data_IF_303041640943
#
_entry.id   IF_303041640943
#
_cell.length_a   1.000
_cell.length_b   1.000
_cell.length_c   1.000
_cell.angle_alpha   90.00
_cell.angle_beta   90.00
_cell.angle_gamma   90.00
#
_symmetry.space_group_name_H-M   'P 1'
#
loop_
_entity.id
_entity.type
_entity.pdbx_description
1 polymer ?
#
# COMPACT_ATOMS: atom_id res chain seq x y z
N UNK A 1 15.56 5.45 -38.06
CA UNK A 1 14.55 4.97 -38.88
C UNK A 1 14.31 5.84 -40.10
N UNK A 2 13.88 5.18 -41.17
CA UNK A 2 12.91 5.68 -42.33
C UNK A 2 11.80 5.35 -42.20
N UNK A 3 10.44 6.34 -42.75
CA UNK A 3 9.36 6.18 -42.39
C UNK A 3 8.73 4.38 -43.02
N UNK A 4 9.04 4.06 -43.68
CA UNK A 4 8.99 2.33 -44.59
C UNK A 4 9.55 1.17 -43.29
N UNK A 5 10.83 1.63 -42.48
CA UNK A 5 11.39 1.14 -41.96
C UNK A 5 10.56 0.48 -40.69
N UNK A 6 10.17 1.87 -40.22
CA UNK A 6 9.32 2.34 -38.92
C UNK A 6 7.64 1.32 -38.81
N UNK A 7 6.82 1.80 -40.57
CA UNK A 7 5.77 1.05 -40.70
C UNK A 7 6.23 -0.13 -41.00
N UNK A 8 7.26 -0.93 -41.17
CA UNK A 8 7.25 -2.25 -41.01
C UNK A 8 7.85 -2.53 -40.17
N UNK A 9 8.40 -2.30 -38.95
CA UNK A 9 7.86 -2.48 -37.11
C UNK A 9 6.71 -2.63 -36.53
N UNK A 10 5.50 -1.49 -36.90
CA UNK A 10 4.42 -1.44 -36.44
C UNK A 10 3.35 -2.37 -36.95
N UNK A 11 3.64 -2.64 -38.20
CA UNK A 11 3.07 -3.90 -39.03
C UNK A 11 3.57 -5.23 -38.08
N UNK A 12 4.37 -5.49 -37.96
CA UNK A 12 4.56 -7.01 -37.13
C UNK A 12 4.41 -6.82 -36.04
N UNK A 13 4.76 -5.76 -35.41
CA UNK A 13 4.10 -5.70 -33.86
C UNK A 13 2.52 -6.00 -33.85
N UNK A 14 1.91 -4.64 -34.43
CA UNK A 14 0.22 -5.67 -34.23
C UNK A 14 -0.30 -6.61 -34.86
N UNK A 15 0.63 -7.89 -35.93
CA UNK A 15 0.68 -9.03 -36.51
C UNK A 15 0.64 -9.73 -35.22
N UNK A 16 1.72 -9.49 -34.57
CA UNK A 16 2.50 -10.38 -33.32
C UNK A 16 1.42 -10.23 -32.29
N UNK A 17 0.89 -9.28 -31.78
CA UNK A 17 0.04 -8.65 -31.34
C UNK A 17 -1.25 -9.39 -31.39
N UNK A 18 -1.88 -9.93 -32.58
CA UNK A 18 -2.61 -9.97 -33.37
C UNK A 18 -4.21 -9.18 -32.88
N UNK A 19 -3.75 -8.37 -33.51
CA UNK A 19 -4.40 -6.75 -33.35
C UNK A 19 -6.09 -7.24 -34.12
N UNK A 20 -5.76 -8.10 -35.15
CA UNK A 20 -7.37 -8.47 -35.57
C UNK A 20 -8.58 -9.55 -34.52
N UNK A 21 -7.90 -9.90 -33.47
CA UNK A 21 -8.65 -10.47 -32.87
C UNK A 21 -9.02 -10.08 -31.31
N UNK A 22 -8.56 -8.64 -31.16
CA UNK A 22 -8.91 -7.64 -30.50
C UNK A 22 -10.23 -6.86 -30.14
N UNK A 23 -11.19 -6.29 -29.41
CA UNK A 23 -12.52 -6.49 -29.52
C UNK A 23 -12.47 -4.89 -29.75
N UNK A 24 -13.25 -4.30 -30.00
CA UNK A 24 -13.07 -3.05 -29.94
C UNK A 24 -12.95 -2.26 -28.57
N UNK A 25 -13.63 -3.04 -27.33
CA UNK A 25 -13.71 -2.43 -26.18
C UNK A 25 -12.14 -2.35 -25.20
N UNK A 26 -11.44 -3.72 -25.33
CA UNK A 26 -9.97 -3.75 -25.39
C UNK A 26 -8.92 -2.88 -25.96
N UNK A 27 -9.39 -2.37 -27.58
CA UNK A 27 -8.55 -1.35 -28.12
C UNK A 27 -9.10 -0.16 -27.34
N UNK A 28 -10.29 0.45 -27.42
CA UNK A 28 -10.17 1.60 -26.34
C UNK A 28 -9.90 1.48 -24.74
N UNK A 29 -9.71 -0.10 -24.23
CA UNK A 29 -9.10 0.04 -22.98
C UNK A 29 -7.51 0.55 -23.25
N UNK A 30 -6.75 0.04 -24.37
CA UNK A 30 -5.55 0.53 -24.34
C UNK A 30 -5.16 1.83 -24.64
N UNK A 31 -6.03 2.14 -25.48
CA UNK A 31 -5.81 3.78 -25.98
C UNK A 31 -6.25 4.75 -24.58
N UNK A 32 -6.97 4.26 -23.57
CA UNK A 32 -7.26 4.96 -22.27
C UNK A 32 -5.97 4.79 -21.39
N UNK A 33 -5.54 3.52 -21.17
CA UNK A 33 -3.95 3.28 -20.27
C UNK A 33 -2.85 4.08 -21.14
N UNK A 34 -3.01 4.41 -22.43
CA UNK A 34 -2.16 5.26 -22.98
C UNK A 34 -1.60 6.40 -22.01
N UNK A 35 -3.00 6.95 -22.17
CA UNK A 35 -3.58 8.06 -21.79
C UNK A 35 -2.56 8.88 -20.15
N UNK A 36 -2.43 7.52 -19.37
CA UNK A 36 -2.24 7.74 -18.16
C UNK A 36 -0.34 7.85 -18.27
N UNK A 37 -0.33 9.43 -18.21
CA UNK A 37 1.04 9.45 -18.15
C UNK A 37 1.82 9.72 -16.74
N UNK A 38 1.06 9.87 -16.03
CA UNK A 38 1.67 10.35 -14.79
C UNK A 38 2.19 9.35 -13.91
N UNK A 39 3.61 9.28 -13.49
CA UNK A 39 4.11 8.28 -12.40
C UNK A 39 3.17 7.15 -11.44
N UNK A 40 2.58 8.02 -11.05
CA UNK A 40 1.73 7.87 -9.99
C UNK A 40 0.69 6.38 -10.59
N UNK A 41 0.81 6.80 -11.84
CA UNK A 41 -0.03 5.59 -12.45
C UNK A 41 0.54 4.45 -13.03
N UNK A 42 1.50 4.24 -13.08
CA UNK A 42 2.72 2.88 -13.83
C UNK A 42 2.35 2.12 -13.10
N UNK A 43 1.55 1.78 -12.19
CA UNK A 43 1.07 0.72 -10.65
C UNK A 43 0.19 0.19 -11.40
N UNK A 44 -1.20 1.17 -11.87
CA UNK A 44 -2.62 1.27 -12.91
C UNK A 44 -2.16 0.69 -14.21
N UNK A 45 -1.52 0.98 -14.76
CA UNK A 45 -1.09 0.68 -16.26
C UNK A 45 -0.87 -0.23 -16.23
N UNK A 46 0.71 -1.10 -15.83
CA UNK A 46 0.98 -2.16 -15.08
C UNK A 46 0.03 -2.99 -15.17
N UNK A 47 -1.04 -3.35 -13.87
CA UNK A 47 -2.32 -3.96 -13.71
C UNK A 47 -3.27 -4.05 -14.72
N UNK A 48 -3.56 -2.82 -15.75
CA UNK A 48 -4.62 -2.76 -16.65
C UNK A 48 -3.93 -3.96 -18.02
N UNK A 49 -2.84 -3.78 -17.83
CA UNK A 49 -2.03 -4.29 -19.14
C UNK A 49 -2.52 -6.21 -18.96
N UNK A 50 -2.18 -6.50 -17.54
CA UNK A 50 -2.24 -7.61 -17.37
C UNK A 50 -3.18 -8.24 -16.97
N UNK A 51 -4.30 -7.38 -17.29
CA UNK A 51 -5.80 -8.03 -16.95
C UNK A 51 -6.68 -8.00 -18.46
N UNK A 52 -6.01 -7.10 -19.86
CA UNK A 52 -6.35 -6.90 -20.70
C UNK A 52 -5.95 -8.07 -21.67
N UNK A 53 -4.90 -8.38 -21.34
CA UNK A 53 -4.29 -10.12 -21.73
C UNK A 53 -4.84 -10.88 -21.21
N UNK A 54 -5.83 -11.14 -19.75
CA UNK A 54 -6.13 -12.38 -19.57
C UNK A 54 -7.71 -12.69 -19.77
N UNK A 55 -8.34 -11.75 -20.00
CA UNK A 55 -9.46 -11.20 -19.72
C UNK A 55 -10.17 -10.46 -21.41
N UNK A 56 -11.27 -11.53 -22.25
CA UNK A 56 -11.29 -10.91 -23.48
C UNK A 56 -12.36 -10.22 -23.89
N UNK A 57 -13.04 -10.13 -22.31
CA UNK A 57 -14.73 -9.04 -22.26
C UNK A 57 -14.21 -8.06 -21.30
N UNK A 58 -12.48 -7.64 -21.41
CA UNK A 58 -12.25 -6.13 -20.72
C UNK A 58 -12.83 -5.18 -21.30
N UNK A 59 -13.71 -4.35 -20.47
CA UNK A 59 -14.11 -2.92 -20.99
C UNK A 59 -13.36 -1.51 -20.48
N UNK A 60 -13.71 -0.83 -21.05
CA UNK A 60 -13.65 0.70 -20.08
C UNK A 60 -14.27 1.09 -18.88
N UNK A 61 -15.58 0.68 -18.56
CA UNK A 61 -16.16 0.51 -17.20
C UNK A 61 -15.42 0.16 -16.07
N UNK A 62 -14.66 -1.42 -16.67
CA UNK A 62 -14.29 -2.22 -16.13
C UNK A 62 -12.59 -1.58 -14.96
N UNK A 63 -11.93 -0.64 -16.47
CA UNK A 63 -10.70 -0.18 -16.29
C UNK A 63 -10.98 0.81 -15.57
N UNK A 64 -11.78 1.87 -15.38
CA UNK A 64 -12.16 2.60 -15.08
C UNK A 64 -12.51 2.60 -13.73
N UNK A 65 -13.76 1.99 -13.54
CA UNK A 65 -13.88 1.17 -11.65
C UNK A 65 -12.34 0.78 -11.26
N UNK A 66 -11.72 -0.19 -11.69
CA UNK A 66 -10.64 -0.12 -11.24
C UNK A 66 -9.75 0.50 -10.89
N UNK A 67 -9.18 1.98 -11.34
CA UNK A 67 -8.80 2.74 -11.44
C UNK A 67 -9.32 3.46 -10.28
N UNK A 68 -10.15 4.06 -10.01
CA UNK A 68 -11.04 4.62 -8.79
C UNK A 68 -11.42 3.57 -7.61
N UNK A 69 -11.07 2.26 -7.65
CA UNK A 69 -10.91 1.39 -6.46
C UNK A 69 -9.39 1.73 -5.60
N UNK A 70 -8.34 1.91 -6.76
CA UNK A 70 -6.83 1.86 -6.23
C UNK A 70 -6.83 3.38 -6.25
N UNK A 71 -7.05 4.24 -6.03
CA UNK A 71 -7.47 6.05 -5.88
C UNK A 71 -8.13 5.63 -4.35
N UNK A 72 -9.27 5.48 -4.08
CA UNK A 72 -9.29 4.95 -2.97
C UNK A 72 -8.78 4.70 -2.14
N UNK A 73 -8.24 3.37 -2.35
CA UNK A 73 -7.35 2.80 -1.02
C UNK A 73 -5.95 3.64 -1.15
N UNK A 74 -5.47 4.39 -1.91
CA UNK A 74 -3.96 5.11 -1.65
C UNK A 74 -4.74 6.22 -0.81
N UNK A 75 -6.23 6.90 -0.97
CA UNK A 75 -6.56 7.68 0.21
C UNK A 75 -6.66 6.75 1.42
N UNK A 76 -7.73 5.56 1.72
CA UNK A 76 -7.42 5.37 3.13
C UNK A 76 -6.36 4.73 3.66
N UNK A 77 -5.44 4.42 3.02
CA UNK A 77 -3.95 3.97 3.35
C UNK A 77 -3.61 5.60 4.37
N UNK A 78 -3.34 6.79 3.52
CA UNK A 78 -3.01 7.87 3.89
C UNK A 78 -3.56 8.22 5.35
N UNK A 79 -4.95 7.77 5.01
CA UNK A 79 -5.64 8.20 6.30
C UNK A 79 -5.20 7.29 7.99
N UNK A 80 -4.87 5.82 7.69
CA UNK A 80 -4.29 4.99 8.23
C UNK A 80 -2.95 5.74 8.81
N UNK A 81 -1.92 5.99 8.27
CA UNK A 81 -0.96 6.38 8.24
C UNK A 81 -0.48 7.39 9.39
N UNK A 82 -1.73 8.29 8.73
CA UNK A 82 -1.84 10.34 9.77
C UNK A 82 -2.08 9.63 10.93
N UNK A 83 -3.08 8.52 11.26
CA UNK A 83 -3.12 7.92 12.76
C UNK A 83 -2.16 7.97 13.30
N UNK A 84 -1.09 7.61 12.84
CA UNK A 84 -0.18 6.43 13.23
C UNK A 84 1.52 7.44 13.44
N UNK A 85 1.38 8.53 13.29
CA UNK A 85 2.11 9.27 13.72
C UNK A 85 2.27 10.06 14.80
N UNK A 86 2.98 9.94 15.94
CA UNK A 86 2.65 10.68 17.44
C UNK A 86 3.28 12.35 16.79
N UNK A 87 1.99 12.94 16.56
CA UNK A 87 1.82 14.42 16.70
C UNK A 87 3.07 14.73 17.67
N UNK A 88 4.33 15.50 17.95
CA UNK A 88 4.90 15.04 18.98
C UNK A 88 4.49 16.03 20.01
N UNK A 89 4.92 15.61 21.34
CA UNK A 89 4.53 16.17 23.08
C UNK A 89 3.35 15.22 23.64
N UNK A 90 3.57 13.92 23.95
CA UNK A 90 2.71 13.32 24.79
C UNK A 90 3.54 13.00 25.74
N UNK A 91 3.98 13.83 26.78
CA UNK A 91 4.62 13.72 27.82
C UNK A 91 4.01 12.41 28.76
N UNK A 92 5.09 11.49 28.45
CA UNK A 92 4.20 10.14 29.23
C UNK A 92 4.85 10.27 30.78
N UNK A 93 3.92 11.05 32.08
CA UNK A 93 4.18 10.88 32.94
C UNK A 93 3.64 9.04 33.46
N UNK A 94 5.25 8.88 33.47
CA UNK A 94 5.23 7.60 34.22
C UNK A 94 5.28 8.11 35.48
N UNK A 95 3.90 7.88 36.68
CA UNK A 95 4.27 8.20 37.65
C UNK A 95 4.79 7.22 38.72
N UNK A 96 6.54 7.18 38.68
CA UNK A 96 7.09 6.52 39.49
C UNK A 96 7.05 7.09 41.18
N UNK A 97 5.85 6.29 41.30
CA UNK A 97 6.01 6.00 42.68
C UNK A 97 7.33 5.40 43.46
N UNK A 98 7.87 6.00 44.43
CA UNK A 98 9.47 5.68 45.14
C UNK A 98 9.00 7.21 45.82
N UNK A 99 9.58 6.62 47.13
CA UNK A 99 9.67 7.08 48.51
C UNK A 99 8.70 7.69 49.74
N UNK A 100 8.43 7.60 50.97
CA UNK A 100 9.56 7.01 51.89
C UNK A 100 8.71 7.11 53.15
N UNK A 101 9.25 5.61 54.16
CA UNK A 101 9.29 6.48 55.08
C UNK A 101 10.14 5.53 56.38
N UNK A 102 11.20 5.37 56.06
CA UNK A 102 11.94 4.64 57.24
C UNK A 102 11.92 4.76 58.78
N UNK A 103 12.10 3.79 59.34
CA UNK A 103 12.99 3.56 60.29
C UNK A 103 13.72 1.75 60.52
N UNK A 104 14.90 2.38 61.64
CA UNK A 104 15.50 1.53 61.66
C UNK A 104 15.18 0.65 63.19
N UNK A 105 16.02 -0.50 63.33
CA UNK A 105 16.72 -0.74 64.10
C UNK A 105 16.67 -2.17 64.39
N UNK A 106 18.66 -2.82 64.30
CA UNK A 106 19.51 -3.61 64.95
C UNK A 106 19.27 -4.94 65.57
N UNK A 107 20.04 -5.89 65.56
CA UNK A 107 19.93 -7.33 66.29
C UNK A 107 20.68 -7.92 67.62
N UNK A 108 20.17 -7.92 68.51
CA UNK A 108 20.50 -9.28 69.35
C UNK A 108 19.94 -9.08 70.04
N UNK A 109 20.39 -10.79 70.80
CA UNK A 109 20.39 -11.31 72.24
C UNK A 109 18.59 -11.93 73.18
N UNK A 110 18.64 -13.13 73.11
CA UNK A 110 17.96 -13.66 74.14
C UNK A 110 17.92 -13.30 75.42
N UNK A 111 17.26 -13.79 76.67
CA UNK A 111 16.55 -15.65 76.82
C UNK A 111 15.20 -15.00 77.95
N UNK A 112 14.51 -16.41 77.64
CA UNK A 112 14.36 -17.28 79.09
C UNK A 112 12.93 -17.55 78.92
N UNK A 113 12.88 -18.99 79.46
CA UNK A 113 11.67 -19.92 79.81
C UNK A 113 11.69 -20.04 81.25
N UNK A 114 10.36 -20.08 81.85
CA UNK A 114 9.62 -21.22 82.13
C UNK A 114 8.04 -21.63 82.00
N UNK A 115 7.65 -22.65 83.17
CA UNK A 115 7.57 -24.03 82.84
C UNK A 115 6.00 -24.66 82.86
N UNK A 116 6.34 -26.56 82.87
CA UNK A 116 5.15 -27.49 83.40
C UNK A 116 4.50 -27.68 81.70
#
# INVERSE_FOLDING_TARGET
>A
DDYLTYAGKVNRECERFKINEITADQFKCLIFICGLKNEEDADVRTRMLARIEQEPNMTLQMVTTECQRLLNLKHDTAMVQQKGKPSGSDSINALRSIKSSKQNCTSRKQPANPPS
#
